data_IF_268945496114
#
_entry.id   IF_268945496114
#
_cell.length_a   1.000
_cell.length_b   1.000
_cell.length_c   1.000
_cell.angle_alpha   90.00
_cell.angle_beta   90.00
_cell.angle_gamma   90.00
#
_symmetry.space_group_name_H-M   'P 1'
#
loop_
_entity.id
_entity.type
_entity.pdbx_description
1 polymer ?
#
# COMPACT_ATOMS: atom_id res chain seq x y z
N UNK A 1 -25.52 -8.03 15.70
CA UNK A 1 -24.62 -8.76 14.82
C UNK A 1 -23.26 -7.89 14.77
N UNK A 2 -22.27 -8.44 14.93
CA UNK A 2 -21.10 -8.72 15.53
C UNK A 2 -20.01 -8.07 13.99
N UNK A 3 -19.90 -6.67 13.90
CA UNK A 3 -19.06 -6.33 12.51
C UNK A 3 -17.45 -7.19 12.98
N UNK A 4 -17.53 -7.90 11.96
CA UNK A 4 -16.37 -8.98 11.92
C UNK A 4 -14.57 -7.62 11.58
N UNK A 5 -14.23 -7.77 12.28
CA UNK A 5 -13.01 -6.90 11.99
C UNK A 5 -12.08 -7.34 10.58
N UNK A 6 -12.06 -6.29 10.06
CA UNK A 6 -11.51 -6.42 8.25
C UNK A 6 -9.91 -7.01 8.71
N UNK A 7 -9.42 -8.10 8.76
CA UNK A 7 -8.25 -8.02 9.05
C UNK A 7 -7.94 -9.35 8.35
N UNK A 8 -8.91 -9.95 7.11
CA UNK A 8 -8.19 -10.98 6.35
C UNK A 8 -8.18 -10.33 5.47
N UNK A 9 -8.58 -9.19 4.82
CA UNK A 9 -8.46 -8.99 3.36
C UNK A 9 -7.21 -9.01 2.53
N UNK A 10 -7.07 -9.58 1.73
CA UNK A 10 -5.37 -9.75 0.85
C UNK A 10 -4.72 -8.47 1.08
N UNK A 11 -3.66 -9.01 1.61
CA UNK A 11 -2.54 -7.69 1.27
C UNK A 11 -2.31 -7.02 0.08
N UNK A 12 -3.24 -6.56 -0.56
CA UNK A 12 -2.81 -5.91 -1.74
C UNK A 12 -2.41 -4.41 -1.87
N UNK A 13 -0.93 -4.13 -1.54
CA UNK A 13 0.16 -3.42 -1.54
C UNK A 13 -0.39 -2.37 -2.69
N UNK A 14 -0.57 -1.22 -2.36
CA UNK A 14 -0.77 -0.18 -4.22
C UNK A 14 0.25 0.46 -3.69
N UNK A 15 0.99 0.38 -5.34
CA UNK A 15 2.38 1.11 -5.56
C UNK A 15 0.92 2.53 -5.70
N UNK A 16 2.19 3.41 -5.32
CA UNK A 16 1.85 5.03 -5.37
C UNK A 16 2.64 5.86 -6.78
N UNK A 17 2.30 5.99 -7.27
CA UNK A 17 3.14 6.57 -8.36
C UNK A 17 3.22 8.24 -8.16
N UNK A 18 4.09 8.96 -8.28
CA UNK A 18 4.11 10.43 -7.84
C UNK A 18 3.39 10.85 -8.38
N UNK A 19 2.85 10.93 -9.72
CA UNK A 19 1.85 11.61 -10.50
C UNK A 19 0.93 12.12 -9.26
N UNK A 20 0.41 11.08 -8.19
CA UNK A 20 -0.47 11.30 -7.27
C UNK A 20 -0.64 12.40 -6.51
N UNK A 21 0.56 12.83 -6.41
CA UNK A 21 0.92 14.13 -4.84
C UNK A 21 0.43 15.50 -5.14
N UNK A 22 -0.15 15.56 -6.10
CA UNK A 22 -0.62 17.05 -6.73
C UNK A 22 -2.36 16.95 -6.55
N UNK A 23 -3.46 16.43 -5.75
CA UNK A 23 -4.48 17.05 -5.56
C UNK A 23 -5.15 16.91 -4.22
N UNK A 24 -4.57 17.61 -2.93
CA UNK A 24 -5.18 17.71 -1.83
C UNK A 24 -5.83 18.47 -2.11
N UNK A 25 -7.32 19.18 -1.70
CA UNK A 25 -8.21 19.75 -1.93
C UNK A 25 -9.55 19.90 -1.95
N UNK A 26 -10.31 19.78 -1.44
CA UNK A 26 -11.59 19.88 -1.06
C UNK A 26 -12.88 18.68 -1.04
N UNK A 27 -13.29 18.12 0.18
CA UNK A 27 -14.70 17.93 0.45
C UNK A 27 -15.69 17.21 -0.37
N UNK A 28 -16.24 16.09 0.01
CA UNK A 28 -17.38 15.26 0.10
C UNK A 28 -18.26 14.99 -0.76
N UNK A 29 -19.05 13.17 -0.68
CA UNK A 29 -19.82 12.74 -1.50
C UNK A 29 -20.56 12.60 -2.72
N UNK A 30 -20.15 11.71 -3.63
CA UNK A 30 -21.38 10.76 -4.00
C UNK A 30 -21.23 9.30 -4.95
N UNK A 31 -21.55 8.78 -4.41
CA UNK A 31 -21.43 7.43 -5.93
C UNK A 31 -21.46 7.58 -7.25
N UNK A 32 -20.69 6.70 -8.29
CA UNK A 32 -20.90 6.17 -9.39
C UNK A 32 -19.80 5.21 -9.28
N UNK A 33 -20.90 3.84 -9.95
CA UNK A 33 -20.09 2.48 -10.37
C UNK A 33 -19.69 2.94 -11.93
N UNK A 34 -18.64 2.76 -12.76
CA UNK A 34 -18.28 2.48 -14.23
C UNK A 34 -17.05 2.22 -14.04
N UNK A 35 -16.94 0.83 -14.58
CA UNK A 35 -15.75 -0.12 -15.44
C UNK A 35 -14.72 0.77 -15.23
N UNK A 36 -13.64 -0.03 -14.23
CA UNK A 36 -12.24 0.41 -14.57
C UNK A 36 -11.67 -0.83 -15.33
N UNK A 37 -11.33 -0.30 -16.44
CA UNK A 37 -10.02 -0.98 -17.64
C UNK A 37 -8.95 -0.71 -16.43
N UNK A 38 -8.54 -1.28 -16.05
CA UNK A 38 -7.54 -1.78 -15.25
C UNK A 38 -6.41 -1.37 -16.27
N UNK A 39 -6.21 -0.13 -16.38
CA UNK A 39 -4.75 -0.01 -17.45
C UNK A 39 -3.67 -0.48 -16.54
N UNK A 40 -2.92 -1.28 -17.04
CA UNK A 40 -2.04 -1.76 -16.32
C UNK A 40 -0.77 -0.87 -16.65
N UNK A 41 -0.83 0.24 -15.01
CA UNK A 41 0.63 1.20 -14.91
C UNK A 41 1.43 0.28 -15.12
N UNK A 42 2.70 0.58 -15.70
CA UNK A 42 3.79 -0.36 -15.80
C UNK A 42 4.61 -0.24 -14.12
N UNK A 43 4.59 -1.44 -13.93
CA UNK A 43 5.45 -1.36 -12.58
C UNK A 43 6.70 -1.00 -12.36
N UNK A 44 6.58 0.24 -11.69
CA UNK A 44 8.27 0.81 -11.65
C UNK A 44 8.86 -0.60 -11.01
N UNK A 45 9.80 -0.91 -11.53
CA UNK A 45 10.85 -1.94 -11.69
C UNK A 45 11.92 -1.28 -10.36
N UNK A 46 12.12 -2.21 -9.57
CA UNK A 46 12.62 -1.52 -7.89
C UNK A 46 14.90 -1.42 -9.01
N UNK A 47 15.56 -0.20 -8.92
CA UNK A 47 16.91 -0.26 -9.70
C UNK A 47 17.48 0.23 -8.82
N UNK A 48 18.79 -0.52 -8.76
CA UNK A 48 19.91 -0.46 -7.58
C UNK A 48 20.68 1.60 -8.31
N UNK A 49 20.70 1.81 -6.41
CA UNK A 49 21.05 3.46 -6.85
C UNK A 49 19.86 4.38 -7.59
N UNK A 50 18.58 4.04 -7.73
CA UNK A 50 17.93 4.66 -7.94
C UNK A 50 16.78 5.11 -6.88
N UNK A 51 15.63 5.84 -6.88
CA UNK A 51 14.90 6.13 -6.15
C UNK A 51 13.99 4.44 -5.39
N UNK A 52 13.88 4.03 -4.75
CA UNK A 52 12.79 3.07 -4.29
C UNK A 52 11.12 2.97 -5.18
N UNK A 53 10.53 2.27 -5.36
CA UNK A 53 9.26 2.50 -5.50
C UNK A 53 8.27 3.09 -4.28
N UNK A 54 7.69 4.05 -4.38
CA UNK A 54 6.43 4.05 -2.74
C UNK A 54 5.50 3.31 -3.20
N UNK A 55 5.18 2.37 -2.31
CA UNK A 55 4.07 1.87 -2.31
C UNK A 55 3.15 2.22 -0.33
N UNK A 56 2.15 1.83 -0.63
CA UNK A 56 1.17 2.25 0.54
C UNK A 56 0.51 0.33 0.91
N UNK A 57 0.32 -0.12 2.30
CA UNK A 57 -0.08 -1.36 2.61
C UNK A 57 -0.32 -1.27 4.16
N UNK A 58 -1.32 -1.65 4.59
CA UNK A 58 -1.79 -2.58 5.41
C UNK A 58 -0.83 -2.87 6.48
N UNK A 59 -0.60 -3.22 7.60
CA UNK A 59 0.21 -3.73 8.29
C UNK A 59 -0.21 -4.16 9.76
N UNK A 60 0.47 -4.99 10.88
CA UNK A 60 0.12 -4.92 11.87
C UNK A 60 1.51 -4.53 12.63
N UNK A 61 0.80 -3.61 13.84
CA UNK A 61 2.39 -3.19 14.61
C UNK A 61 1.82 -2.62 16.12
N UNK A 62 2.79 -3.68 16.70
CA UNK A 62 2.39 -3.22 18.57
C UNK A 62 0.72 -3.60 18.94
N UNK A 63 0.25 -4.76 17.98
CA UNK A 63 -0.86 -5.01 18.81
C UNK A 63 -2.52 -4.36 17.70
N UNK A 64 -2.09 -3.21 16.74
CA UNK A 64 -2.72 -2.76 16.03
C UNK A 64 -2.72 -2.67 14.20
N UNK A 65 -3.64 -2.79 13.58
CA UNK A 65 -3.51 -2.66 12.51
C UNK A 65 -3.66 -1.24 11.72
N UNK A 66 -2.86 -0.70 11.27
CA UNK A 66 -2.25 0.55 10.75
C UNK A 66 -2.02 0.27 9.03
N UNK A 67 -1.84 1.73 8.72
CA UNK A 67 -1.44 1.96 7.03
C UNK A 67 0.02 2.45 7.22
N UNK A 68 0.55 2.19 6.40
CA UNK A 68 2.22 2.15 6.10
C UNK A 68 2.56 2.76 4.72
N UNK A 69 3.44 3.61 4.79
CA UNK A 69 3.59 4.37 3.31
C UNK A 69 5.37 4.65 3.24
N UNK A 70 5.79 4.11 2.41
CA UNK A 70 7.49 4.07 2.16
C UNK A 70 8.13 5.65 2.44
N UNK A 71 6.76 6.68 1.72
CA UNK A 71 7.32 7.91 2.06
C UNK A 71 7.65 8.44 3.78
N UNK A 72 7.33 8.07 4.22
CA UNK A 72 7.17 8.21 6.36
C UNK A 72 8.28 7.80 6.47
N UNK A 73 9.17 7.36 5.85
CA UNK A 73 10.53 6.53 6.97
C UNK A 73 11.45 7.60 5.79
N UNK A 74 11.17 8.80 5.26
CA UNK A 74 12.53 8.95 4.33
C UNK A 74 13.48 9.72 5.49
N UNK A 75 14.91 10.15 5.22
CA UNK A 75 15.96 10.32 6.11
C UNK A 75 16.27 9.21 7.08
N UNK A 76 15.69 7.86 6.96
CA UNK A 76 16.24 6.48 7.95
C UNK A 76 16.43 5.51 7.11
N UNK A 77 17.46 5.03 7.24
CA UNK A 77 17.73 3.41 6.43
C UNK A 77 16.43 2.74 7.07
N UNK A 78 15.83 1.85 6.09
CA UNK A 78 14.62 1.11 5.40
C UNK A 78 15.49 0.07 5.04
N UNK A 79 15.03 -1.57 6.14
CA UNK A 79 15.05 -2.67 5.53
C UNK A 79 13.52 -3.25 5.43
N UNK A 80 13.62 -3.90 3.75
CA UNK A 80 12.54 -4.15 3.68
C UNK A 80 12.81 -5.98 3.00
N UNK A 81 11.80 -6.53 3.48
CA UNK A 81 12.35 -7.66 3.56
C UNK A 81 10.94 -8.50 2.61
N UNK A 82 10.83 -9.46 1.86
CA UNK A 82 9.26 -10.27 1.14
C UNK A 82 9.82 -11.62 1.72
N UNK A 83 8.94 -12.24 2.13
CA UNK A 83 8.89 -13.45 2.75
C UNK A 83 7.40 -14.37 2.57
N UNK A 84 7.38 -16.00 1.93
CA UNK A 84 7.00 -16.69 0.74
C UNK A 84 5.25 -16.56 1.77
N UNK A 85 5.36 -16.77 2.81
CA UNK A 85 3.64 -16.88 3.89
C UNK A 85 4.17 -17.12 5.24
N UNK A 86 3.09 -17.18 5.89
CA UNK A 86 3.09 -17.55 7.26
C UNK A 86 2.87 -18.83 7.86
N UNK A 87 3.18 -19.28 8.74
CA UNK A 87 3.19 -20.62 9.04
C UNK A 87 3.58 -22.19 7.90
N UNK A 88 4.63 -21.40 7.46
CA UNK A 88 5.36 -22.24 6.51
C UNK A 88 6.17 -23.35 7.43
N UNK A 89 7.06 -24.13 6.75
CA UNK A 89 7.73 -25.57 6.96
C UNK A 89 7.77 -26.12 8.68
N UNK A 90 6.62 -26.00 9.30
CA UNK A 90 6.86 -26.87 10.08
C UNK A 90 6.20 -28.45 10.60
#
# INVERSE_FOLDING_TARGET
MAKLPSGCDRAAARVVNKAAMQKAGSKDKSKKNESEIVEEEPMSMARVGGPAPDFEAQAYHKGKFINVKLSDNLGKWVLLCFYPGDFTFV
#
